data_IF_984415241723
#
_entry.id   IF_984415241723
#
_cell.length_a   1.000
_cell.length_b   1.000
_cell.length_c   1.000
_cell.angle_alpha   90.00
_cell.angle_beta   90.00
_cell.angle_gamma   90.00
#
_symmetry.space_group_name_H-M   'P 1'
#
loop_
_entity.id
_entity.type
_entity.pdbx_description
1 polymer ?
#
# COMPACT_ATOMS: atom_id res chain seq x y z
N UNK A 1 8.13 -11.83 -10.23
CA UNK A 1 7.45 -11.96 -9.09
C UNK A 1 6.52 -12.21 -9.10
N UNK A 2 5.45 -13.10 -9.08
CA UNK A 2 4.02 -13.01 -9.98
C UNK A 2 3.28 -12.58 -8.73
N UNK A 3 3.20 -12.50 -7.33
CA UNK A 3 2.68 -12.35 -6.12
C UNK A 3 2.59 -10.77 -5.88
N UNK A 4 3.77 -10.38 -6.32
CA UNK A 4 4.12 -8.80 -5.89
C UNK A 4 3.09 -8.16 -7.17
N UNK A 5 3.70 -8.61 -8.50
CA UNK A 5 2.79 -8.43 -9.61
C UNK A 5 1.51 -8.08 -9.12
N UNK A 6 0.60 -9.19 -8.99
CA UNK A 6 -0.53 -9.26 -8.67
C UNK A 6 -1.47 -8.36 -7.70
N UNK A 7 -0.67 -8.37 -6.73
CA UNK A 7 -0.62 -7.10 -5.61
C UNK A 7 -1.26 -5.55 -5.85
N UNK A 8 0.10 -5.23 -7.18
CA UNK A 8 0.36 -4.17 -7.84
C UNK A 8 -0.63 -3.99 -9.04
N UNK A 9 -1.41 -4.98 -9.20
CA UNK A 9 -2.26 -4.93 -10.59
C UNK A 9 -3.71 -5.00 -10.13
N UNK A 10 -3.71 -5.49 -8.79
CA UNK A 10 -5.45 -5.14 -7.91
C UNK A 10 -6.01 -4.71 -7.91
N UNK A 11 -7.23 -4.46 -8.88
CA UNK A 11 -8.26 -3.18 -8.84
C UNK A 11 -9.01 -2.95 -7.15
N UNK A 12 -7.98 -2.39 -6.36
CA UNK A 12 -8.98 -2.38 -5.85
C UNK A 12 -10.30 -1.15 -5.38
N UNK A 13 -10.88 -0.14 -6.10
CA UNK A 13 -11.71 0.12 -6.54
C UNK A 13 -11.95 1.14 -7.69
N UNK A 14 -12.82 1.63 -8.04
CA UNK A 14 -13.31 2.91 -9.17
C UNK A 14 -12.65 4.57 -8.62
N UNK A 15 -12.40 4.38 -7.59
CA UNK A 15 -12.79 5.86 -6.83
C UNK A 15 -14.34 6.83 -7.11
N UNK A 16 -14.40 7.66 -6.85
CA UNK A 16 -15.31 8.48 -6.46
C UNK A 16 -15.33 9.48 -6.98
N UNK A 17 -16.53 10.84 -6.88
CA UNK A 17 -16.32 11.84 -7.31
C UNK A 17 -15.00 12.86 -6.32
N UNK A 18 -15.07 12.35 -5.51
CA UNK A 18 -13.86 13.27 -4.64
C UNK A 18 -12.30 12.56 -4.86
N UNK A 19 -12.43 11.25 -4.76
CA UNK A 19 -11.51 10.45 -4.70
C UNK A 19 -10.84 10.10 -5.83
N UNK A 20 -9.59 9.76 -5.94
CA UNK A 20 -8.81 8.94 -7.74
C UNK A 20 -9.17 7.42 -6.79
N UNK A 21 -9.27 6.16 -7.78
CA UNK A 21 -9.19 5.13 -7.37
C UNK A 21 -7.87 4.66 -6.40
N UNK A 22 -8.14 4.01 -6.00
CA UNK A 22 -7.09 3.29 -4.67
C UNK A 22 -5.94 2.69 -5.43
N UNK A 23 -4.88 2.70 -5.12
CA UNK A 23 -3.66 2.30 -5.63
C UNK A 23 -2.47 1.92 -4.42
N UNK A 24 -1.80 1.02 -5.19
CA UNK A 24 -0.79 0.31 -3.94
C UNK A 24 0.47 0.42 -4.77
N UNK A 25 1.31 1.17 -4.02
CA UNK A 25 2.87 1.35 -4.75
C UNK A 25 3.71 0.88 -3.56
N UNK A 26 5.18 0.47 -4.50
CA UNK A 26 6.45 -0.62 -3.92
C UNK A 26 6.94 1.01 -3.86
N UNK A 27 7.64 1.01 -2.46
CA UNK A 27 8.70 2.06 -2.04
C UNK A 27 10.03 1.52 -1.94
N UNK A 28 10.42 0.23 -1.44
CA UNK A 28 11.72 -0.62 -1.25
C UNK A 28 11.39 -2.03 -1.36
N UNK A 29 12.55 -2.58 -2.17
CA UNK A 29 12.64 -4.31 -2.40
C UNK A 29 13.96 -4.03 -1.83
N UNK A 30 14.65 -5.23 -1.40
CA UNK A 30 15.65 -5.69 -0.16
C UNK A 30 15.40 -6.84 -0.74
N UNK A 31 16.08 -7.50 -0.48
CA UNK A 31 17.09 -8.91 -1.07
C UNK A 31 18.23 -9.05 -0.66
N UNK A 32 18.51 -10.20 0.04
CA UNK A 32 20.47 -10.61 0.44
C UNK A 32 20.80 -10.12 0.56
N UNK A 33 22.51 -10.24 0.79
CA UNK A 33 23.59 -9.18 0.78
C UNK A 33 23.65 -9.01 0.16
N UNK A 34 24.75 -8.03 -0.86
CA UNK A 34 25.53 -7.46 -2.00
C UNK A 34 26.82 -8.23 -2.31
N UNK A 35 26.15 -9.28 -2.39
CA UNK A 35 26.91 -10.50 -2.57
C UNK A 35 26.26 -11.11 -3.75
N UNK A 36 27.19 -11.48 -5.60
CA UNK A 36 26.13 -11.89 -6.58
C UNK A 36 26.01 -13.28 -6.50
N UNK A 37 26.80 -13.93 -5.48
CA UNK A 37 26.89 -15.67 -5.42
C UNK A 37 26.11 -16.17 -4.26
N UNK A 38 25.12 -15.54 -4.18
CA UNK A 38 24.52 -15.77 -2.52
C UNK A 38 22.90 -15.74 -2.72
N UNK A 39 22.08 -16.98 -2.92
CA UNK A 39 20.47 -17.16 -3.30
C UNK A 39 19.86 -16.07 -1.82
N UNK A 40 19.39 -15.13 -1.65
CA UNK A 40 18.79 -14.84 -0.40
C UNK A 40 18.04 -15.76 0.18
N UNK A 41 17.88 -15.75 1.59
CA UNK A 41 16.67 -16.36 2.31
C UNK A 41 15.65 -15.67 2.37
N UNK A 42 15.36 -14.46 2.11
CA UNK A 42 14.42 -13.01 2.74
C UNK A 42 14.41 -12.22 1.49
N UNK A 43 12.76 -11.71 1.44
CA UNK A 43 13.12 -10.39 1.03
C UNK A 43 12.09 -9.66 1.78
N UNK A 44 12.43 -8.38 1.91
CA UNK A 44 11.92 -7.30 2.26
C UNK A 44 11.24 -6.19 1.63
N UNK A 45 9.78 -6.21 1.71
CA UNK A 45 9.02 -5.00 1.21
C UNK A 45 8.48 -4.27 1.50
N UNK A 46 8.85 -3.18 0.86
CA UNK A 46 7.87 -2.04 2.04
C UNK A 46 6.62 -1.40 1.16
N UNK A 47 5.57 -0.76 0.86
CA UNK A 47 4.38 -0.84 0.52
C UNK A 47 3.49 0.49 1.25
N UNK A 48 2.58 1.05 0.07
CA UNK A 48 1.90 2.02 0.15
C UNK A 48 1.20 1.88 -0.35
N UNK A 49 -0.19 1.89 0.39
CA UNK A 49 -1.76 2.17 -0.17
C UNK A 49 -1.83 3.32 0.12
N UNK A 50 -2.90 4.56 -1.14
CA UNK A 50 -3.67 5.38 -0.54
C UNK A 50 -4.79 4.83 -1.58
N UNK A 51 -5.72 5.16 -0.58
CA UNK A 51 -6.37 4.54 -0.33
C UNK A 51 -8.05 5.58 -0.39
N UNK A 52 -9.72 4.98 -1.23
CA UNK A 52 -10.47 6.15 -0.93
C UNK A 52 -11.74 5.10 0.13
N UNK A 53 -12.71 6.68 0.16
CA UNK A 53 -13.89 6.14 0.88
C UNK A 53 -14.37 4.69 0.92
N UNK A 54 -14.28 4.42 -0.53
CA UNK A 54 -14.95 3.09 -1.17
C UNK A 54 -14.61 1.52 -0.62
N UNK A 55 -13.07 1.47 0.25
CA UNK A 55 -12.31 0.82 1.06
C UNK A 55 -12.03 0.90 2.14
N UNK A 56 -12.46 -0.06 2.77
CA UNK A 56 -11.60 -0.05 3.74
C UNK A 56 -9.72 -0.75 4.20
N UNK A 57 -9.42 -0.57 5.64
CA UNK A 57 -8.28 -0.77 5.67
C UNK A 57 -8.24 -2.35 6.22
N UNK A 58 -9.75 -2.88 6.71
CA UNK A 58 -9.82 -4.10 7.14
C UNK A 58 -9.77 -4.88 5.68
N UNK A 59 -10.36 -4.47 4.21
CA UNK A 59 -10.59 -4.79 3.29
C UNK A 59 -9.26 -5.04 2.19
N UNK A 60 -8.39 -4.29 3.07
CA UNK A 60 -6.89 -4.06 1.95
C UNK A 60 -6.27 -5.08 2.75
N UNK A 61 -6.14 -5.27 4.09
CA UNK A 61 -5.18 -6.16 4.90
C UNK A 61 -6.07 -7.44 4.28
N UNK A 62 -7.15 -8.01 4.29
CA UNK A 62 -8.03 -9.32 4.16
C UNK A 62 -7.30 -9.56 2.78
N UNK A 63 -7.72 -8.57 1.55
CA UNK A 63 -7.40 -9.28 0.02
C UNK A 63 -5.55 -9.03 0.07
N UNK A 64 -4.97 -8.33 0.60
CA UNK A 64 -3.20 -8.49 0.55
C UNK A 64 -3.05 -10.28 0.95
N UNK A 65 -3.58 -10.28 2.18
CA UNK A 65 -3.05 -11.15 2.64
C UNK A 65 -3.76 -12.71 1.99
N UNK A 66 -4.91 -12.85 1.31
CA UNK A 66 -5.33 -13.53 0.42
C UNK A 66 -4.53 -13.97 -1.07
N UNK A 67 -4.00 -12.68 -1.35
CA UNK A 67 -2.96 -12.58 -2.90
C UNK A 67 -2.02 -13.35 -2.56
N UNK A 68 -1.15 -12.79 -0.89
CA UNK A 68 0.12 -13.16 -0.49
C UNK A 68 -0.23 -14.81 -0.47
N UNK A 69 -1.17 -15.36 0.22
CA UNK A 69 -1.59 -16.70 0.22
C UNK A 69 -1.55 -17.92 -0.51
N UNK A 70 -2.68 -17.19 -1.79
CA UNK A 70 -2.23 -17.81 -3.68
C UNK A 70 -1.00 -17.96 -3.68
N UNK A 71 -0.36 -16.87 -3.53
CA UNK A 71 0.87 -17.31 -4.16
C UNK A 71 2.29 -18.24 -3.23
N UNK A 72 1.32 -19.18 -2.34
CA UNK A 72 2.49 -20.05 -1.29
C UNK A 72 3.30 -19.79 -0.64
N UNK A 73 3.18 -18.16 -0.20
CA UNK A 73 4.26 -17.67 0.18
C UNK A 73 4.55 -17.99 2.08
N UNK A 74 5.22 -17.95 2.41
CA UNK A 74 5.63 -17.82 3.92
C UNK A 74 5.71 -16.10 4.15
N UNK A 75 4.86 -15.62 5.33
CA UNK A 75 5.39 -14.21 5.35
C UNK A 75 5.21 -13.92 6.62
N UNK A 76 6.06 -12.47 6.95
CA UNK A 76 5.23 -11.89 8.39
C UNK A 76 5.30 -10.26 7.61
N UNK A 77 4.10 -9.76 8.07
CA UNK A 77 3.52 -8.69 7.71
C UNK A 77 3.12 -7.77 8.93
N UNK A 78 3.24 -6.37 8.99
CA UNK A 78 3.43 -5.67 9.75
C UNK A 78 3.07 -4.44 9.37
N UNK A 79 1.30 -4.23 9.65
CA UNK A 79 0.44 -3.21 9.11
C UNK A 79 0.49 -2.01 9.75
N UNK A 80 1.11 -0.82 9.22
CA UNK A 80 1.12 0.81 10.10
C UNK A 80 -0.22 1.69 9.10
N UNK A 81 -1.38 1.74 9.75
CA UNK A 81 -2.24 2.94 9.56
C UNK A 81 -1.85 4.29 10.01
N UNK A 82 -1.38 5.18 9.06
CA UNK A 82 -1.06 6.27 9.34
C UNK A 82 -2.25 7.29 9.01
N UNK A 83 -3.84 6.97 8.73
CA UNK A 83 -5.06 7.95 8.78
C UNK A 83 -5.76 7.09 7.47
N UNK A 84 -6.77 7.57 8.26
CA UNK A 84 -8.00 7.29 7.45
C UNK A 84 -8.20 8.51 6.27
N UNK A 85 -9.09 8.08 5.04
CA UNK A 85 -9.87 8.86 4.20
C UNK A 85 -10.57 9.84 4.67
N UNK A 86 -10.53 10.92 4.75
CA UNK A 86 -11.92 11.82 5.34
C UNK A 86 -12.26 12.96 4.31
N UNK A 87 -13.50 13.14 4.70
CA UNK A 87 -14.21 14.03 3.00
C UNK A 87 -14.77 15.35 3.90
N UNK A 88 -14.55 16.30 4.04
CA UNK A 88 -15.18 17.32 4.29
C UNK A 88 -16.71 17.56 3.31
N UNK A 89 -17.91 17.37 3.52
CA UNK A 89 -18.94 17.80 2.65
C UNK A 89 -18.56 19.64 2.34
N UNK A 90 -19.42 19.62 1.43
CA UNK A 90 -19.36 20.52 0.76
C UNK A 90 -20.59 21.68 1.72
N UNK A 91 -20.23 22.96 2.07
CA UNK A 91 -20.81 23.39 3.20
C UNK A 91 -20.51 25.09 2.82
N UNK A 92 -21.34 25.99 4.17
CA UNK A 92 -20.84 27.67 3.94
C UNK A 92 -18.89 27.94 3.98
N UNK A 93 -18.35 27.44 4.66
CA UNK A 93 -16.92 27.25 4.35
C UNK A 93 -16.55 27.08 3.03
N UNK A 94 -16.86 25.87 2.60
CA UNK A 94 -16.34 25.87 1.41
C UNK A 94 -16.89 26.58 0.30
N UNK A 95 -18.63 27.24 0.55
CA UNK A 95 -18.85 28.31 -0.48
C UNK A 95 -18.08 29.70 -0.04
N UNK A 96 -17.52 30.14 0.98
CA UNK A 96 -17.18 31.06 1.62
C UNK A 96 -15.38 31.45 0.65
N UNK A 97 -14.81 30.13 1.19
CA UNK A 97 -13.32 29.95 0.20
C UNK A 97 -13.59 30.45 -1.64
N UNK A 98 -14.49 29.26 -1.56
CA UNK A 98 -14.82 29.91 -3.50
C UNK A 98 -14.71 31.50 -3.50
N UNK A 99 -16.16 32.08 -3.15
CA UNK A 99 -16.59 32.92 -3.04
C UNK A 99 -15.49 34.35 -2.77
N UNK A 100 -14.69 34.10 -2.02
CA UNK A 100 -12.94 35.03 -1.79
C UNK A 100 -12.05 34.93 -2.93
N UNK A 101 -11.85 33.50 -3.69
CA UNK A 101 -10.94 33.14 -4.99
C UNK A 101 -11.78 34.03 -5.53
N UNK A 102 -12.79 33.92 -6.26
CA UNK A 102 -13.86 34.15 -7.20
C UNK A 102 -13.64 36.48 -7.22
N UNK A 103 -13.47 36.63 -5.88
CA UNK A 103 -13.81 37.97 -5.96
C UNK A 103 -12.06 38.60 -5.92
N UNK A 104 -11.26 37.97 -5.92
CA UNK A 104 -9.87 38.59 -5.78
C UNK A 104 -9.32 37.89 -7.46
N UNK A 105 -9.61 36.93 -7.67
CA UNK A 105 -8.90 36.65 -9.51
C UNK A 105 -10.32 37.02 -10.49
N UNK A 106 -11.36 37.22 -10.39
CA UNK A 106 -12.32 37.19 -11.13
C UNK A 106 -12.91 36.09 -11.66
N UNK A 107 -13.76 36.25 -12.66
CA UNK A 107 -14.50 34.51 -12.97
C UNK A 107 -14.07 34.07 -13.96
N UNK A 108 -12.97 33.99 -14.30
CA UNK A 108 -11.95 33.42 -15.05
C UNK A 108 -10.66 32.65 -14.36
N UNK A 109 -10.43 32.14 -13.19
CA UNK A 109 -10.25 30.92 -12.83
C UNK A 109 -11.14 29.87 -13.43
N UNK A 110 -11.58 29.47 -14.40
CA UNK A 110 -12.44 28.52 -14.96
C UNK A 110 -11.06 27.27 -15.08
N UNK A 111 -11.22 27.02 -13.83
CA UNK A 111 -9.61 25.79 -13.68
C UNK A 111 -9.43 25.38 -12.73
N UNK A 112 -10.03 25.53 -11.38
CA UNK A 112 -9.55 24.90 -10.03
C UNK A 112 -10.29 24.03 -10.46
N UNK A 113 -9.59 22.86 -11.30
CA UNK A 113 -9.68 21.42 -10.81
C UNK A 113 -10.35 20.86 -9.94
N UNK A 114 -10.95 20.03 -10.18
CA UNK A 114 -12.36 19.42 -8.97
C UNK A 114 -10.87 18.17 -8.85
N UNK A 115 -9.87 17.97 -8.61
CA UNK A 115 -8.92 17.56 -7.92
C UNK A 115 -8.16 17.73 -6.92
N UNK A 116 -8.99 17.44 -5.60
CA UNK A 116 -8.06 17.96 -4.28
C UNK A 116 -7.51 16.38 -4.23
N UNK A 117 -6.34 16.29 -4.32
CA UNK A 117 -5.52 14.71 -4.17
C UNK A 117 -4.92 15.05 -2.68
N UNK A 118 -5.71 14.68 -2.11
CA UNK A 118 -5.13 14.67 -0.63
C UNK A 118 -4.57 12.85 -0.70
N UNK A 119 -3.57 13.28 -1.01
CA UNK A 119 -2.99 11.44 -0.90
C UNK A 119 -2.24 10.81 0.54
N UNK A 120 -3.19 10.51 1.14
CA UNK A 120 -2.63 9.91 2.75
C UNK A 120 -2.17 8.58 2.43
N UNK A 121 -1.17 8.19 2.85
CA UNK A 121 -0.35 6.85 3.41
C UNK A 121 -0.69 6.16 4.34
N UNK A 122 -0.86 4.60 3.68
CA UNK A 122 -0.47 3.38 4.86
C UNK A 122 0.75 3.04 4.51
N UNK A 123 1.66 2.90 5.29
CA UNK A 123 3.28 2.78 5.55
C UNK A 123 2.78 1.17 5.82
N UNK A 124 3.21 -0.11 5.14
CA UNK A 124 3.41 -0.95 5.80
C UNK A 124 4.66 -1.83 5.79
N UNK A 125 5.28 -2.27 6.54
CA UNK A 125 6.75 -2.87 6.42
C UNK A 125 6.87 -4.67 6.51
N UNK A 126 7.09 -5.21 5.63
CA UNK A 126 6.93 -6.62 5.44
C UNK A 126 8.73 -7.25 6.05
N UNK A 127 8.54 -7.77 6.65
CA UNK A 127 9.55 -8.64 7.56
C UNK A 127 9.74 -10.01 7.44
N UNK A 128 9.96 -11.05 6.85
CA UNK A 128 10.05 -12.16 6.61
C UNK A 128 11.31 -13.12 7.49
N UNK A 129 11.12 -13.23 8.87
CA UNK A 129 11.91 -14.73 9.19
C UNK A 129 11.71 -16.12 8.87
N UNK A 130 13.16 -16.61 8.93
CA UNK A 130 13.39 -17.92 9.39
C UNK A 130 12.84 -19.64 8.22
N UNK A 131 14.11 -19.68 7.65
CA UNK A 131 14.06 -21.01 6.82
C UNK A 131 13.44 -22.33 7.89
N UNK A 132 12.81 -22.97 8.15
CA UNK A 132 12.51 -24.21 8.44
C UNK A 132 14.06 -24.88 8.21
N UNK A 133 15.08 -25.33 8.89
CA UNK A 133 16.40 -25.81 8.76
C UNK A 133 15.73 -27.40 8.68
N UNK A 134 15.93 -28.34 7.60
CA UNK A 134 15.57 -29.76 7.69
C UNK A 134 16.63 -30.58 8.52
N UNK A 135 16.05 -31.34 9.19
CA UNK A 135 16.35 -32.11 10.12
C UNK A 135 17.13 -33.12 9.59
N UNK A 136 18.87 -32.43 9.75
CA UNK A 136 19.95 -33.48 9.27
C UNK A 136 19.85 -34.71 10.47
N UNK A 137 19.63 -35.69 10.06
CA UNK A 137 19.94 -37.26 11.15
C UNK A 137 21.83 -36.99 11.27
N UNK A 138 22.10 -36.83 12.07
CA UNK A 138 23.94 -37.06 12.40
C UNK A 138 23.08 -38.60 13.19
N UNK A 139 24.03 -39.50 12.20
CA UNK A 139 24.29 -40.91 13.06
C UNK A 139 25.36 -40.98 12.61
N UNK A 140 26.55 -41.31 13.52
CA UNK A 140 27.89 -41.69 13.38
C UNK A 140 28.19 -41.85 15.22
N UNK A 141 27.98 -43.01 15.56
CA UNK A 141 28.41 -43.16 16.94
C UNK A 141 30.18 -43.51 16.94
N UNK A 142 30.24 -43.12 17.70
CA UNK A 142 31.74 -43.75 18.96
C UNK A 142 32.58 -45.24 18.79
N UNK A 143 33.54 -45.56 18.36
CA UNK A 143 33.65 -47.39 18.57
C UNK A 143 33.06 -48.34 18.48
#
# INVERSE_FOLDING_TARGET
>A
MPTLTALVAEPWDQGNDFFDPTSLQISTIRAGQRVTNVIPGSVEVLFNLRFSTEVTADEIRERCEAILDQGGLTYDIDWSLSGEPFLTEPGALLNAVIGSIEATTGPRAGGIHRRRHLRWPIHCAQRRTGRRGGSRQRDHSPN
#
